data_IF_719412474081
#
_entry.id   IF_719412474081
#
_cell.length_a   1.000
_cell.length_b   1.000
_cell.length_c   1.000
_cell.angle_alpha   90.00
_cell.angle_beta   90.00
_cell.angle_gamma   90.00
#
_symmetry.space_group_name_H-M   'P 1'
#
loop_
_entity.id
_entity.type
_entity.pdbx_description
1 polymer ?
#
# COMPACT_ATOMS: atom_id res chain seq x y z
N UNK A 1 0.78 -7.57 -23.31
CA UNK A 1 -0.67 -8.12 -23.66
C UNK A 1 -1.84 -6.84 -23.01
N UNK A 2 -1.22 -5.89 -22.38
CA UNK A 2 -1.50 -4.81 -21.25
C UNK A 2 -2.66 -4.11 -21.43
N UNK A 3 -2.14 -3.14 -22.82
CA UNK A 3 -2.95 -2.37 -23.51
C UNK A 3 -4.45 -3.26 -23.87
N UNK A 4 -4.41 -4.58 -24.11
CA UNK A 4 -5.42 -5.44 -24.16
C UNK A 4 -6.30 -5.63 -22.72
N UNK A 5 -5.55 -5.33 -21.89
CA UNK A 5 -5.92 -5.82 -20.11
C UNK A 5 -6.75 -4.37 -19.89
N UNK A 6 -6.01 -2.90 -19.99
CA UNK A 6 -6.86 -1.82 -19.76
C UNK A 6 -8.40 -1.78 -20.85
N UNK A 7 -8.17 -1.98 -21.88
CA UNK A 7 -9.19 -1.61 -23.19
C UNK A 7 -10.02 -2.65 -22.50
N UNK A 8 -10.30 -3.53 -22.21
CA UNK A 8 -11.12 -4.55 -21.84
C UNK A 8 -11.91 -4.36 -20.08
N UNK A 9 -10.55 -3.63 -19.26
CA UNK A 9 -11.08 -2.75 -17.79
C UNK A 9 -12.83 -2.31 -18.18
N UNK A 10 -13.36 -2.41 -17.13
CA UNK A 10 -14.63 -1.23 -16.66
C UNK A 10 -14.73 -0.87 -15.59
N UNK A 11 -14.84 0.94 -15.73
CA UNK A 11 -14.62 1.91 -13.83
C UNK A 11 -16.39 1.68 -14.19
N UNK A 12 -17.05 1.78 -13.01
CA UNK A 12 -18.28 3.01 -12.90
C UNK A 12 -18.55 3.30 -11.37
N UNK A 13 -18.97 4.77 -11.52
CA UNK A 13 -19.72 5.11 -9.86
C UNK A 13 -20.27 4.05 -9.57
N UNK A 14 -20.98 3.57 -7.91
CA UNK A 14 -22.06 3.52 -7.71
C UNK A 14 -22.90 4.09 -7.29
N UNK A 15 -24.15 3.91 -7.59
CA UNK A 15 -25.09 5.09 -7.71
C UNK A 15 -25.12 5.35 -5.92
N UNK A 16 -25.11 6.93 -5.71
CA UNK A 16 -25.50 7.65 -4.75
C UNK A 16 -24.82 6.97 -3.60
N UNK A 17 -23.17 6.68 -3.38
CA UNK A 17 -22.14 5.91 -3.17
C UNK A 17 -20.65 6.91 -3.28
N UNK A 18 -19.79 6.56 -2.45
CA UNK A 18 -18.61 7.19 -2.52
C UNK A 18 -17.45 5.54 -3.10
N UNK A 19 -18.20 4.72 -3.75
CA UNK A 19 -17.34 3.13 -4.07
C UNK A 19 -17.35 3.46 -5.45
N UNK A 20 -16.12 3.08 -6.41
CA UNK A 20 -15.87 2.80 -7.59
C UNK A 20 -15.86 1.32 -8.23
N UNK A 21 -16.82 0.63 -8.67
CA UNK A 21 -16.80 -0.51 -9.06
C UNK A 21 -15.68 -0.76 -10.48
N UNK A 22 -14.85 -1.78 -10.11
CA UNK A 22 -14.19 -2.31 -11.19
C UNK A 22 -14.37 -3.87 -11.59
N UNK A 23 -14.19 -3.63 -13.19
CA UNK A 23 -14.13 -5.55 -13.07
C UNK A 23 -13.40 -5.82 -14.71
N UNK A 24 -12.77 -6.54 -15.14
CA UNK A 24 -12.05 -7.05 -16.19
C UNK A 24 -12.09 -8.15 -16.53
N UNK A 25 -12.43 -8.99 -17.24
CA UNK A 25 -12.99 -10.35 -17.69
C UNK A 25 -11.26 -11.28 -17.40
N UNK A 26 -10.30 -10.77 -17.55
CA UNK A 26 -8.99 -11.77 -17.71
C UNK A 26 -8.59 -11.49 -16.56
N UNK A 27 -9.82 -10.46 -15.16
CA UNK A 27 -9.03 -10.69 -13.60
C UNK A 27 -10.15 -11.79 -12.60
N UNK A 28 -10.66 -12.65 -13.59
CA UNK A 28 -11.67 -13.79 -13.28
C UNK A 28 -10.82 -14.88 -12.17
N UNK A 29 -10.99 -14.45 -11.22
CA UNK A 29 -10.67 -15.11 -10.44
C UNK A 29 -10.94 -16.84 -10.24
N UNK A 30 -11.83 -16.90 -10.82
CA UNK A 30 -12.47 -18.29 -10.95
C UNK A 30 -11.46 -19.58 -11.81
N UNK A 31 -11.17 -19.06 -13.03
CA UNK A 31 -10.14 -19.27 -13.64
C UNK A 31 -9.35 -20.31 -12.96
N UNK A 32 -8.70 -20.00 -11.73
CA UNK A 32 -8.27 -20.70 -10.88
C UNK A 32 -8.18 -21.58 -9.91
N UNK A 33 -9.62 -21.84 -10.03
CA UNK A 33 -10.62 -22.95 -9.43
C UNK A 33 -11.50 -24.04 -10.78
N UNK A 34 -11.64 -23.44 -11.63
CA UNK A 34 -12.17 -23.92 -12.41
C UNK A 34 -11.42 -25.15 -13.20
N UNK A 35 -10.74 -26.17 -12.53
CA UNK A 35 -10.81 -27.12 -13.54
C UNK A 35 -11.83 -28.40 -13.25
N UNK A 36 -12.97 -27.97 -13.88
CA UNK A 36 -13.85 -28.79 -14.62
C UNK A 36 -13.71 -29.46 -15.34
N UNK A 37 -13.83 -30.90 -15.59
CA UNK A 37 -13.22 -31.72 -16.38
C UNK A 37 -13.86 -30.95 -17.98
N UNK A 38 -13.32 -30.80 -18.41
CA UNK A 38 -13.30 -30.69 -20.03
C UNK A 38 -11.90 -30.64 -21.23
N UNK A 39 -11.89 -32.10 -21.39
CA UNK A 39 -11.41 -32.19 -22.65
C UNK A 39 -11.57 -31.46 -23.51
N UNK A 40 -10.79 -30.62 -24.29
CA UNK A 40 -10.52 -30.16 -25.59
C UNK A 40 -9.80 -29.43 -25.86
N UNK A 41 -9.13 -30.19 -26.66
CA UNK A 41 -8.02 -29.69 -27.33
C UNK A 41 -7.89 -28.45 -28.28
N UNK A 42 -7.75 -27.60 -27.61
CA UNK A 42 -7.15 -26.06 -28.44
C UNK A 42 -6.04 -25.73 -27.80
N UNK A 43 -4.85 -25.61 -28.52
CA UNK A 43 -3.42 -25.19 -28.16
C UNK A 43 -3.16 -23.70 -27.42
N UNK A 44 -3.66 -23.34 -26.35
CA UNK A 44 -3.82 -21.91 -26.19
C UNK A 44 -4.06 -22.05 -24.06
N UNK A 45 -3.17 -23.26 -24.08
CA UNK A 45 -3.25 -23.10 -22.12
C UNK A 45 -2.33 -22.20 -21.52
N UNK A 46 -2.78 -20.72 -21.92
CA UNK A 46 -2.11 -20.11 -20.95
C UNK A 46 -2.00 -20.74 -19.50
N UNK A 47 -0.37 -21.02 -19.69
CA UNK A 47 -0.13 -21.96 -18.69
C UNK A 47 -0.27 -21.02 -17.24
N UNK A 48 -0.92 -21.50 -16.77
CA UNK A 48 -1.48 -20.78 -15.05
C UNK A 48 -0.46 -20.75 -13.85
N UNK A 49 -0.11 -21.51 -14.00
CA UNK A 49 1.34 -21.90 -12.94
C UNK A 49 2.36 -20.78 -13.21
N UNK A 50 2.54 -20.41 -14.47
CA UNK A 50 3.81 -19.10 -14.78
C UNK A 50 3.38 -17.88 -14.61
N UNK A 51 1.73 -17.74 -15.27
CA UNK A 51 1.41 -16.44 -15.46
C UNK A 51 0.51 -16.10 -14.00
N UNK A 52 0.47 -16.44 -12.45
CA UNK A 52 0.47 -15.92 -11.05
C UNK A 52 1.90 -15.82 -10.23
N UNK A 53 2.51 -16.79 -10.87
CA UNK A 53 3.74 -17.22 -9.93
C UNK A 53 4.51 -16.13 -10.56
N UNK A 54 4.54 -14.62 -10.40
CA UNK A 54 5.95 -13.77 -10.53
C UNK A 54 7.03 -14.92 -9.28
N UNK A 55 6.49 -15.01 -8.37
CA UNK A 55 7.76 -15.22 -7.68
C UNK A 55 7.18 -16.45 -6.92
N UNK A 56 7.46 -18.15 -7.19
CA UNK A 56 7.31 -19.18 -6.44
C UNK A 56 8.05 -20.04 -7.28
N UNK A 57 9.37 -20.75 -7.83
CA UNK A 57 9.47 -22.24 -7.75
C UNK A 57 10.54 -22.75 -6.48
N UNK A 58 9.18 -23.41 -5.54
CA UNK A 58 9.65 -23.99 -4.58
C UNK A 58 10.37 -25.18 -5.20
N UNK A 59 11.91 -24.67 -5.62
CA UNK A 59 13.30 -25.89 -6.09
C UNK A 59 14.17 -25.92 -6.60
N UNK A 60 14.27 -24.09 -7.54
CA UNK A 60 15.26 -23.78 -8.10
C UNK A 60 16.02 -22.46 -7.93
N UNK A 61 17.14 -22.59 -7.11
CA UNK A 61 17.84 -21.08 -6.72
C UNK A 61 18.12 -19.88 -8.14
N UNK A 62 17.14 -20.19 -8.68
CA UNK A 62 16.83 -19.02 -9.78
C UNK A 62 16.85 -17.79 -9.53
N UNK A 63 17.20 -16.79 -9.93
CA UNK A 63 17.05 -15.82 -9.49
C UNK A 63 15.67 -14.52 -10.04
N UNK A 64 15.10 -14.52 -9.31
CA UNK A 64 13.84 -13.56 -9.17
C UNK A 64 13.98 -12.60 -10.07
N UNK A 65 14.93 -11.92 -9.90
CA UNK A 65 15.24 -10.62 -11.39
C UNK A 65 15.58 -11.04 -12.44
N UNK A 66 16.32 -12.02 -12.80
CA UNK A 66 16.77 -12.51 -13.96
C UNK A 66 15.21 -13.26 -14.81
N UNK A 67 14.35 -13.76 -14.07
CA UNK A 67 13.25 -14.40 -14.60
C UNK A 67 12.10 -13.27 -15.03
N UNK A 68 12.33 -12.13 -14.13
CA UNK A 68 11.46 -11.05 -14.52
C UNK A 68 11.68 -9.90 -15.39
N UNK A 69 13.46 -10.15 -15.62
CA UNK A 69 13.75 -8.99 -16.29
C UNK A 69 13.65 -7.80 -17.70
N UNK A 70 12.49 -8.84 -18.21
CA UNK A 70 11.84 -8.52 -19.49
C UNK A 70 10.44 -7.44 -18.86
N UNK A 71 10.21 -7.54 -17.31
CA UNK A 71 8.90 -6.68 -16.76
C UNK A 71 9.55 -5.67 -15.71
N UNK A 72 10.81 -5.90 -15.74
CA UNK A 72 11.16 -4.29 -15.09
C UNK A 72 11.48 -3.04 -15.59
N UNK A 73 10.66 -2.05 -15.06
CA UNK A 73 10.46 -0.85 -16.11
C UNK A 73 11.75 -0.29 -15.80
N UNK A 74 12.16 0.10 -14.72
CA UNK A 74 13.45 0.49 -13.71
C UNK A 74 13.48 0.28 -12.65
N UNK A 75 15.11 0.64 -11.73
CA UNK A 75 14.89 0.40 -10.56
C UNK A 75 15.23 1.65 -10.03
N UNK A 76 15.39 1.64 -8.79
CA UNK A 76 15.06 3.04 -7.45
C UNK A 76 16.47 2.74 -6.38
N UNK A 77 16.88 3.10 -6.18
CA UNK A 77 18.22 3.40 -5.67
C UNK A 77 17.87 4.36 -4.13
N UNK A 78 17.48 3.83 -3.71
CA UNK A 78 17.27 4.76 -2.22
C UNK A 78 18.34 4.89 -1.22
N UNK A 79 19.35 4.51 -1.43
CA UNK A 79 20.67 5.11 -0.53
C UNK A 79 21.53 6.28 -1.36
N UNK A 80 20.88 5.99 -2.81
CA UNK A 80 21.38 7.64 -3.77
C UNK A 80 20.51 8.49 -4.16
N UNK A 81 19.27 8.17 -3.65
CA UNK A 81 18.56 9.04 -4.08
C UNK A 81 18.33 9.25 -5.25
N UNK A 82 17.94 8.12 -6.02
CA UNK A 82 17.83 8.34 -7.65
C UNK A 82 17.53 6.99 -8.42
N UNK A 83 16.87 7.37 -9.59
CA UNK A 83 15.98 6.31 -10.83
C UNK A 83 16.68 5.71 -11.57
N UNK A 84 17.18 4.66 -11.86
CA UNK A 84 18.14 4.06 -12.63
C UNK A 84 17.38 3.14 -13.96
N UNK A 85 17.35 3.68 -14.84
CA UNK A 85 16.85 2.96 -16.19
C UNK A 85 17.67 0.99 -16.28
N UNK A 86 16.41 0.44 -16.48
CA UNK A 86 17.15 -0.97 -17.01
C UNK A 86 17.77 -1.39 -17.55
N UNK A 87 17.77 0.10 -19.12
CA UNK A 87 18.73 -1.02 -19.99
C UNK A 87 20.29 -0.37 -19.86
N UNK A 88 20.27 0.98 -18.96
CA UNK A 88 21.32 1.54 -18.19
C UNK A 88 22.13 0.28 -16.68
N UNK A 89 21.39 0.22 -16.53
CA UNK A 89 22.19 -0.79 -15.38
C UNK A 89 22.81 -2.28 -15.90
N UNK A 90 21.93 -3.07 -16.99
CA UNK A 90 22.55 -3.71 -17.52
C UNK A 90 23.89 -3.75 -18.49
N UNK A 91 23.74 -2.47 -18.84
CA UNK A 91 25.30 -1.80 -19.58
C UNK A 91 26.49 -1.88 -18.50
N UNK A 92 26.25 -1.52 -17.17
CA UNK A 92 27.34 -1.16 -16.26
C UNK A 92 27.75 -2.45 -15.52
N UNK A 93 27.05 -3.38 -15.73
CA UNK A 93 27.04 -4.73 -15.41
C UNK A 93 28.15 -5.51 -16.28
N UNK A 94 28.43 -5.39 -17.46
CA UNK A 94 29.03 -5.86 -18.69
C UNK A 94 30.51 -5.26 -18.86
N UNK A 95 30.96 -4.20 -17.92
CA UNK A 95 32.05 -3.14 -17.63
C UNK A 95 32.62 -3.36 -17.36
N UNK A 96 32.23 -4.18 -15.73
CA UNK A 96 32.69 -4.44 -14.28
C UNK A 96 33.08 -5.96 -13.89
N UNK A 97 33.71 -6.23 -14.52
CA UNK A 97 34.47 -8.02 -13.84
C UNK A 97 34.99 -8.32 -12.64
N UNK A 98 34.95 -6.86 -11.83
CA UNK A 98 35.67 -7.45 -10.12
C UNK A 98 34.06 -6.38 -9.24
N UNK A 99 33.28 -6.04 -9.72
CA UNK A 99 32.11 -5.36 -8.67
C UNK A 99 30.94 -6.02 -8.29
N UNK A 100 30.96 -7.33 -8.89
CA UNK A 100 29.53 -8.50 -8.37
C UNK A 100 28.94 -8.55 -6.62
N UNK A 101 30.29 -7.77 -5.55
CA UNK A 101 29.56 -8.01 -4.55
C UNK A 101 28.78 -6.97 -3.63
N UNK A 102 28.95 -5.94 -4.17
CA UNK A 102 28.84 -4.90 -3.01
C UNK A 102 27.91 -3.67 -3.27
N UNK A 103 26.95 -3.93 -4.40
CA UNK A 103 25.76 -2.54 -5.20
C UNK A 103 24.44 -3.52 -5.46
N UNK A 104 23.75 -4.56 -4.73
CA UNK A 104 23.11 -5.56 -5.22
C UNK A 104 22.07 -5.30 -4.37
N UNK A 105 21.83 -4.78 -2.83
CA UNK A 105 21.09 -4.96 -2.36
C UNK A 105 20.59 -3.22 -2.18
N UNK A 106 20.87 -2.30 -2.60
CA UNK A 106 20.44 -1.09 -2.16
C UNK A 106 19.50 -1.32 -3.23
N UNK A 107 19.58 -1.73 -4.69
CA UNK A 107 18.71 -1.48 -5.85
C UNK A 107 17.38 -2.32 -5.97
N UNK A 108 16.00 -1.48 -5.74
CA UNK A 108 15.29 -2.02 -6.06
C UNK A 108 14.74 -1.96 -7.23
N UNK A 109 14.06 -3.28 -7.71
CA UNK A 109 13.33 -3.61 -8.65
C UNK A 109 11.63 -2.91 -9.05
N UNK A 110 11.24 -1.69 -10.11
CA UNK A 110 9.92 -1.87 -10.36
C UNK A 110 9.70 -2.29 -11.48
N UNK A 111 8.88 -3.25 -11.19
CA UNK A 111 8.16 -4.01 -12.56
C UNK A 111 6.87 -3.39 -12.46
N UNK A 112 6.10 -3.65 -14.10
CA UNK A 112 4.80 -3.78 -14.23
C UNK A 112 4.00 -4.70 -13.54
N UNK A 113 2.97 -4.14 -13.46
CA UNK A 113 1.95 -5.01 -12.54
C UNK A 113 1.39 -6.08 -13.75
N UNK A 114 0.97 -6.88 -13.74
CA UNK A 114 0.24 -7.71 -14.66
C UNK A 114 -1.51 -7.71 -14.76
N UNK A 115 -1.79 -7.37 -13.78
CA UNK A 115 -3.37 -6.94 -13.68
C UNK A 115 -3.58 -5.84 -13.31
N UNK A 116 -2.75 -4.67 -14.26
CA UNK A 116 -3.17 -2.94 -13.44
C UNK A 116 -4.85 -2.67 -13.40
N UNK A 117 -4.61 -2.01 -12.85
CA UNK A 117 -5.92 -1.08 -11.97
C UNK A 117 -6.46 0.03 -12.81
N UNK A 118 -5.02 0.49 -13.43
CA UNK A 118 -4.99 1.89 -14.54
C UNK A 118 -3.43 1.79 -14.88
N UNK A 119 -3.30 2.99 -15.99
CA UNK A 119 -2.10 3.08 -16.50
C UNK A 119 -1.36 3.44 -15.21
N UNK A 120 0.08 2.51 -15.60
CA UNK A 120 1.22 2.64 -14.63
C UNK A 120 1.20 2.23 -12.80
N UNK A 121 0.03 1.20 -13.14
CA UNK A 121 -0.27 0.76 -11.87
C UNK A 121 1.21 -0.46 -12.42
N UNK A 122 1.73 -0.22 -11.04
CA UNK A 122 3.41 -1.00 -11.08
C UNK A 122 3.51 -1.63 -9.80
N UNK A 123 4.43 -2.84 -9.66
CA UNK A 123 4.79 -3.48 -8.51
C UNK A 123 6.60 -3.12 -8.10
N UNK A 124 6.38 -2.17 -6.87
CA UNK A 124 8.18 -2.24 -6.60
C UNK A 124 8.39 -3.53 -5.40
N UNK A 125 9.77 -4.33 -5.95
CA UNK A 125 9.98 -5.42 -4.92
C UNK A 125 11.09 -4.75 -3.87
N UNK A 126 10.97 -4.26 -3.21
CA UNK A 126 12.24 -4.31 -1.74
C UNK A 126 12.98 -5.38 -1.47
N UNK A 127 14.48 -4.99 -2.07
CA UNK A 127 15.16 -5.61 -0.94
C UNK A 127 14.98 -7.46 -1.45
N UNK A 128 14.84 -7.54 -3.14
CA UNK A 128 14.50 -8.65 -3.97
C UNK A 128 15.45 -9.61 -3.61
N UNK A 129 16.72 -9.26 -4.12
CA UNK A 129 18.18 -10.49 -3.81
C UNK A 129 18.37 -10.71 -2.07
N UNK A 130 17.76 -10.06 -0.97
CA UNK A 130 17.50 -10.53 0.28
C UNK A 130 16.64 -11.44 0.66
N UNK A 131 15.50 -11.91 -0.39
CA UNK A 131 13.97 -12.34 -0.47
C UNK A 131 13.14 -11.77 0.96
N UNK A 132 13.11 -10.71 1.59
CA UNK A 132 12.48 -10.48 2.76
C UNK A 132 11.23 -10.81 2.58
N UNK A 133 10.88 -10.92 3.54
CA UNK A 133 9.51 -11.42 3.48
C UNK A 133 7.76 -10.49 4.12
N UNK A 134 6.54 -10.55 3.44
CA UNK A 134 6.10 -9.33 3.81
C UNK A 134 5.69 -8.82 4.88
N UNK A 135 6.43 -8.35 5.54
CA UNK A 135 6.64 -7.82 7.19
C UNK A 135 7.11 -6.34 7.07
N UNK A 136 6.47 -5.44 7.51
CA UNK A 136 7.18 -4.04 7.65
C UNK A 136 7.21 -4.07 9.21
N UNK A 137 8.51 -2.99 9.32
CA UNK A 137 8.70 -2.07 9.91
C UNK A 137 8.96 -0.93 9.97
N UNK A 138 9.15 0.14 11.11
CA UNK A 138 9.13 1.19 10.68
C UNK A 138 10.56 1.79 9.99
N UNK A 139 11.44 1.33 9.99
CA UNK A 139 12.45 1.68 9.28
C UNK A 139 12.31 0.88 7.62
N UNK A 140 11.72 0.18 7.78
CA UNK A 140 11.32 -0.08 6.10
C UNK A 140 10.10 1.23 5.24
N UNK A 141 9.27 1.26 5.94
CA UNK A 141 8.76 2.56 6.14
C UNK A 141 9.27 3.66 5.79
N UNK A 142 10.30 4.09 6.62
CA UNK A 142 10.63 5.33 6.52
C UNK A 142 11.46 5.49 5.40
N UNK A 143 12.42 4.12 4.82
CA UNK A 143 12.99 3.87 3.83
C UNK A 143 12.29 3.71 2.28
N UNK A 144 10.50 3.47 2.67
CA UNK A 144 9.97 3.98 1.41
C UNK A 144 9.06 4.94 0.98
N UNK A 145 8.65 6.04 2.37
CA UNK A 145 8.77 7.27 1.99
C UNK A 145 9.38 7.87 1.63
N UNK A 146 10.66 7.42 1.29
CA UNK A 146 12.20 8.30 0.21
C UNK A 146 11.59 8.15 -1.14
N UNK A 147 10.44 6.95 -1.71
CA UNK A 147 10.09 7.66 -2.92
C UNK A 147 9.28 7.84 -3.27
N UNK A 148 8.49 9.04 -2.16
CA UNK A 148 7.89 10.71 -2.88
C UNK A 148 8.84 11.78 -3.20
N UNK A 149 9.79 11.53 -2.53
CA UNK A 149 10.38 12.39 -2.77
C UNK A 149 11.64 12.11 -4.64
N UNK A 150 11.47 10.85 -4.97
CA UNK A 150 12.02 10.69 -6.31
C UNK A 150 10.86 10.90 -7.24
N UNK A 151 9.64 10.72 -6.87
CA UNK A 151 8.62 10.71 -7.58
C UNK A 151 7.80 11.85 -6.53
N UNK A 152 7.94 13.14 -7.08
CA UNK A 152 6.97 14.16 -6.37
C UNK A 152 5.47 14.10 -7.47
N UNK A 153 4.97 13.00 -7.21
CA UNK A 153 3.11 13.37 -7.80
C UNK A 153 2.08 12.90 -6.45
N UNK A 154 1.69 14.32 -6.45
CA UNK A 154 0.59 13.99 -5.26
C UNK A 154 -0.08 13.03 -5.35
N UNK A 155 -0.69 12.39 -6.59
CA UNK A 155 -1.83 11.38 -7.10
C UNK A 155 -0.92 10.42 -6.37
N UNK A 156 0.23 9.82 -6.46
CA UNK A 156 1.19 8.83 -6.11
C UNK A 156 0.30 8.23 -4.38
N UNK A 157 0.20 7.13 -4.92
CA UNK A 157 -0.67 5.92 -3.99
C UNK A 157 0.70 4.49 -4.04
N UNK A 158 0.54 4.55 -2.77
CA UNK A 158 1.52 3.04 -2.10
C UNK A 158 0.18 2.58 -1.85
N UNK A 159 0.24 0.96 -2.24
CA UNK A 159 -0.55 0.22 -1.28
C UNK A 159 0.06 -0.98 -0.86
N UNK A 160 -0.34 -1.79 0.15
CA UNK A 160 0.32 -2.77 0.63
C UNK A 160 -0.58 -3.94 1.08
N UNK A 161 -0.49 -5.12 1.24
CA UNK A 161 -1.10 -6.23 1.84
C UNK A 161 -0.16 -7.04 2.75
N UNK A 162 0.03 -7.00 3.93
CA UNK A 162 0.40 -8.30 4.71
C UNK A 162 -0.10 -9.86 4.73
N UNK A 163 1.17 -10.27 5.14
CA UNK A 163 0.49 -11.79 4.62
C UNK A 163 -0.90 -12.11 5.74
N UNK A 164 -1.77 -13.03 5.09
CA UNK A 164 -2.85 -12.89 5.20
C UNK A 164 -3.82 -12.06 4.79
N UNK A 165 -3.84 -10.93 4.12
CA UNK A 165 -4.33 -10.00 3.78
C UNK A 165 -4.73 -9.86 2.39
N UNK A 166 -5.17 -11.47 1.85
CA UNK A 166 -5.01 -11.16 -0.06
C UNK A 166 -3.71 -11.19 -0.21
N UNK A 167 -2.72 -11.08 0.16
CA UNK A 167 -1.12 -11.85 0.05
C UNK A 167 -0.70 -12.35 -0.71
N UNK A 168 -0.67 -13.10 -1.92
CA UNK A 168 -0.23 -14.11 -2.55
C UNK A 168 1.18 -14.68 -2.60
N UNK A 169 1.57 -13.36 -2.83
CA UNK A 169 3.38 -13.66 -2.85
C UNK A 169 3.99 -13.03 -1.42
N UNK A 170 4.66 -13.94 -0.70
CA UNK A 170 5.73 -13.69 0.28
C UNK A 170 7.15 -13.07 0.11
N UNK A 171 7.45 -12.19 -1.17
CA UNK A 171 8.40 -11.42 -0.96
C UNK A 171 8.05 -10.01 -0.41
N UNK A 172 8.56 -8.91 -0.07
CA UNK A 172 8.15 -7.41 0.37
C UNK A 172 8.27 -6.83 -1.06
N UNK A 173 6.56 -6.67 -1.32
CA UNK A 173 6.58 -5.79 -2.46
C UNK A 173 5.24 -4.40 -1.72
N UNK A 174 5.36 -3.81 -2.46
CA UNK A 174 4.18 -2.54 -2.92
C UNK A 174 3.79 -2.19 -4.26
N UNK A 175 2.47 -2.15 -4.05
CA UNK A 175 1.71 -0.87 -4.99
C UNK A 175 2.02 0.27 -5.62
N UNK A 176 2.50 0.47 -6.50
CA UNK A 176 2.67 2.13 -7.05
C UNK A 176 1.54 2.02 -7.74
N UNK A 177 0.07 3.20 -7.70
CA UNK A 177 -0.39 3.60 -8.39
C UNK A 177 -0.94 5.48 -8.58
N UNK A 178 -0.89 5.63 -9.80
CA UNK A 178 -1.24 7.17 -9.44
C UNK A 178 -2.82 7.40 -9.69
N UNK A 179 -3.82 7.97 -8.46
CA UNK A 179 -5.22 8.33 -8.90
C UNK A 179 -5.60 8.78 -9.89
N UNK A 180 -4.80 9.88 -10.65
CA UNK A 180 -5.29 10.29 -11.89
C UNK A 180 -5.30 9.22 -13.13
N UNK A 181 -4.11 8.18 -13.06
CA UNK A 181 -4.48 6.82 -14.22
C UNK A 181 -5.79 6.11 -13.78
N UNK A 182 -5.75 6.18 -12.43
CA UNK A 182 -6.68 4.73 -12.10
C UNK A 182 -8.33 5.54 -12.13
N UNK A 183 -8.63 6.55 -12.12
CA UNK A 183 -9.78 7.09 -11.35
C UNK A 183 -10.16 8.04 -13.21
N UNK A 184 -9.26 7.56 -14.04
CA UNK A 184 -8.85 8.34 -15.37
C UNK A 184 -10.54 8.53 -15.96
N UNK A 185 -10.95 7.28 -15.58
CA UNK A 185 -12.26 6.90 -16.52
C UNK A 185 -13.43 7.24 -15.90
N UNK A 186 -12.89 7.62 -14.62
CA UNK A 186 -14.31 7.89 -13.89
C UNK A 186 -14.49 9.53 -13.28
N UNK A 187 -15.66 9.64 -13.47
CA UNK A 187 -16.20 11.51 -13.01
C UNK A 187 -16.62 11.52 -12.08
N UNK A 188 -15.96 12.66 -11.64
CA UNK A 188 -15.79 13.20 -10.01
C UNK A 188 -15.08 12.54 -8.99
N UNK A 189 -14.50 11.68 -9.34
CA UNK A 189 -13.30 10.60 -8.59
C UNK A 189 -12.34 10.47 -8.85
N UNK A 190 -11.36 11.12 -7.86
CA UNK A 190 -9.47 11.60 -8.00
C UNK A 190 -8.69 11.10 -7.12
N UNK A 191 -9.41 10.66 -5.74
CA UNK A 191 -8.61 10.05 -4.70
C UNK A 191 -9.15 8.70 -4.42
N UNK A 192 -9.03 7.56 -3.45
CA UNK A 192 -9.56 6.57 -3.18
C UNK A 192 -10.66 6.72 -2.53
N UNK A 193 -12.06 6.70 -2.44
CA UNK A 193 -13.04 7.21 -1.24
C UNK A 193 -12.83 7.08 0.41
N UNK A 194 -11.74 5.81 0.25
CA UNK A 194 -11.49 6.22 2.16
C UNK A 194 -11.05 7.38 2.20
N UNK A 195 -10.40 8.12 1.45
CA UNK A 195 -9.52 9.19 1.89
C UNK A 195 -10.83 10.49 2.20
N UNK A 196 -11.65 10.29 1.86
CA UNK A 196 -13.08 11.14 2.27
C UNK A 196 -13.91 10.59 3.41
N UNK A 197 -13.33 9.17 3.38
CA UNK A 197 -14.39 8.91 5.11
C UNK A 197 -13.98 10.07 6.17
N UNK A 198 -15.07 10.59 6.97
CA UNK A 198 -14.91 11.34 8.08
C UNK A 198 -13.93 10.52 8.97
N UNK A 199 -12.69 11.11 9.84
CA UNK A 199 -12.37 11.07 10.95
C UNK A 199 -12.33 11.24 12.12
N UNK A 200 -12.10 10.62 13.18
CA UNK A 200 -12.43 10.59 14.23
C UNK A 200 -10.71 10.65 14.85
N UNK A 201 -10.32 11.73 15.50
CA UNK A 201 -9.41 11.97 16.51
C UNK A 201 -9.30 11.28 17.57
N UNK A 202 -8.37 10.08 17.88
CA UNK A 202 -8.70 9.63 19.15
C UNK A 202 -6.94 10.09 20.13
N UNK A 203 -6.36 10.43 19.45
CA UNK A 203 -4.70 11.11 20.19
C UNK A 203 -4.16 11.81 19.47
N UNK A 204 -2.83 12.73 19.73
CA UNK A 204 -1.98 13.68 19.46
C UNK A 204 -0.77 13.29 20.41
N UNK A 205 0.26 13.09 19.44
CA UNK A 205 1.50 13.03 20.49
C UNK A 205 2.87 13.46 19.56
N UNK A 206 3.33 14.63 20.98
CA UNK A 206 4.33 15.71 20.10
C UNK A 206 5.54 14.29 19.82
N UNK A 207 5.57 13.32 20.19
CA UNK A 207 6.87 12.17 20.10
C UNK A 207 7.96 12.78 20.67
N UNK A 208 7.86 13.93 22.17
CA UNK A 208 8.34 13.74 22.72
C UNK A 208 8.55 12.78 24.17
N UNK A 209 10.06 12.53 24.07
CA UNK A 209 10.27 11.23 25.31
C UNK A 209 9.92 11.68 26.66
N UNK A 210 8.85 10.73 27.93
CA UNK A 210 8.88 11.23 28.96
C UNK A 210 10.23 11.02 29.96
N UNK A 211 10.93 10.36 29.50
CA UNK A 211 12.11 9.74 30.35
C UNK A 211 13.11 11.08 29.67
N UNK A 212 13.79 11.61 30.80
CA UNK A 212 14.76 12.85 30.58
C UNK A 212 15.74 12.34 30.04
N UNK A 213 16.51 10.73 30.31
CA UNK A 213 18.15 10.52 29.63
C UNK A 213 17.48 9.67 28.01
N UNK A 214 16.38 9.89 27.60
CA UNK A 214 16.05 9.70 26.05
C UNK A 214 16.01 10.75 25.35
N UNK A 215 16.88 10.78 23.71
CA UNK A 215 16.76 11.20 22.47
C UNK A 215 15.88 12.05 21.87
N UNK A 216 15.02 12.82 22.13
CA UNK A 216 13.80 13.01 21.36
C UNK A 216 14.51 13.21 19.58
N UNK A 217 14.10 12.25 19.07
CA UNK A 217 14.72 11.89 17.71
C UNK A 217 13.59 12.65 16.52
N UNK A 218 12.07 12.62 17.18
CA UNK A 218 11.33 13.30 16.09
C UNK A 218 10.80 14.62 16.22
N UNK A 219 11.32 15.67 15.30
CA UNK A 219 10.92 17.15 15.15
C UNK A 219 9.34 17.49 14.63
N UNK A 220 8.38 16.69 14.49
CA UNK A 220 7.13 16.73 13.82
C UNK A 220 6.18 15.65 14.70
N UNK A 221 5.42 16.12 15.47
CA UNK A 221 4.63 15.74 16.06
C UNK A 221 3.48 14.48 15.07
N UNK A 222 2.72 13.75 15.49
CA UNK A 222 1.75 12.61 14.85
C UNK A 222 0.23 13.22 15.52
N UNK A 223 -0.41 12.64 14.63
CA UNK A 223 -2.45 12.57 15.24
C UNK A 223 -2.26 11.21 14.46
N UNK A 224 -3.21 10.98 15.67
CA UNK A 224 -4.16 9.54 15.30
C UNK A 224 -5.31 9.81 15.23
N UNK A 225 -6.23 9.33 14.08
CA UNK A 225 -7.38 9.01 13.88
C UNK A 225 -7.76 7.82 13.61
N UNK A 226 -9.17 7.14 13.31
CA UNK A 226 -10.32 6.35 13.37
C UNK A 226 -11.38 6.66 11.75
N UNK A 227 -10.79 6.06 10.93
CA UNK A 227 -12.20 6.05 10.07
C UNK A 227 -13.91 5.95 10.74
N UNK A 228 -14.53 6.99 10.34
CA UNK A 228 -16.36 6.89 10.61
C UNK A 228 -16.54 6.36 9.54
N UNK A 229 -18.00 5.78 9.69
CA UNK A 229 -18.74 5.86 8.39
C UNK A 229 -18.38 4.96 7.15
N UNK A 230 -16.96 4.57 7.71
CA UNK A 230 -16.22 3.38 6.49
C UNK A 230 -17.11 1.87 6.94
N UNK A 231 -16.91 1.34 6.16
CA UNK A 231 -17.05 -0.37 7.12
C UNK A 231 -16.26 -0.86 7.39
N UNK A 232 -14.80 -0.63 7.36
CA UNK A 232 -13.63 -1.69 7.76
C UNK A 232 -13.08 -0.23 8.11
N UNK A 233 -13.07 -0.18 9.86
CA UNK A 233 -12.48 0.74 10.39
C UNK A 233 -10.66 0.69 10.47
N UNK A 234 -10.48 1.33 9.87
CA UNK A 234 -8.78 2.16 9.64
C UNK A 234 -8.41 3.08 10.50
N UNK A 235 -7.07 2.97 11.06
CA UNK A 235 -5.97 3.36 11.79
C UNK A 235 -5.81 4.54 10.48
N UNK A 236 -5.82 6.39 11.12
CA UNK A 236 -5.39 6.81 10.02
C UNK A 236 -4.27 7.83 10.42
N UNK A 237 -3.08 7.94 10.38
CA UNK A 237 -2.09 8.39 11.15
C UNK A 237 -1.33 10.46 10.00
N UNK A 238 -1.08 10.80 10.61
CA UNK A 238 -0.67 12.01 9.83
C UNK A 238 0.12 12.92 10.86
N UNK A 239 0.83 13.95 10.39
CA UNK A 239 2.17 15.12 10.81
C UNK A 239 0.94 15.85 11.73
N UNK A 240 1.88 16.02 13.02
CA UNK A 240 0.67 17.19 13.55
C UNK A 240 0.76 18.58 12.90
N UNK A 241 -0.44 19.19 12.97
CA UNK A 241 -0.63 20.72 12.27
C UNK A 241 0.30 21.25 13.28
N UNK A 242 1.60 22.59 12.92
CA UNK A 242 1.24 23.56 13.71
C UNK A 242 0.43 24.46 13.70
N UNK A 243 0.06 24.91 14.96
CA UNK A 243 -0.94 26.11 14.90
C UNK A 243 -0.41 27.62 14.00
N UNK A 244 -1.08 28.10 13.01
CA UNK A 244 -0.49 28.83 12.12
C UNK A 244 -0.36 30.65 12.89
N UNK A 245 -0.63 30.24 14.40
CA UNK A 245 -0.66 31.49 15.00
C UNK A 245 1.06 31.64 15.50
N UNK A 246 1.76 30.67 15.88
CA UNK A 246 3.08 30.94 16.18
C UNK A 246 4.26 31.41 15.29
N UNK A 247 3.44 30.82 14.17
CA UNK A 247 4.34 31.39 12.74
C UNK A 247 4.50 33.13 12.49
N UNK A 248 3.73 33.87 13.14
CA UNK A 248 3.33 35.11 12.74
C UNK A 248 4.50 36.14 13.56
N UNK A 249 5.32 35.52 14.20
CA UNK A 249 6.51 36.03 15.85
C UNK A 249 7.55 35.87 14.85
N UNK A 250 7.46 35.19 13.99
CA UNK A 250 8.73 34.93 13.24
C UNK A 250 8.65 36.04 11.63
N UNK A 251 9.71 36.83 11.62
CA UNK A 251 10.25 37.75 10.39
C UNK A 251 10.17 36.41 9.01
N UNK A 252 9.54 36.77 7.95
CA UNK A 252 9.41 36.12 7.35
C UNK A 252 11.16 36.36 6.58
N UNK A 253 11.89 35.41 6.72
CA UNK A 253 13.71 35.17 6.12
C UNK A 253 13.30 34.98 4.50
N UNK A 254 13.33 35.99 3.95
CA UNK A 254 13.56 35.86 2.13
C UNK A 254 14.73 35.10 2.04
N UNK A 255 14.37 33.63 2.45
CA UNK A 255 15.31 32.69 1.98
C UNK A 255 14.20 31.75 1.18
N UNK A 256 14.02 31.51 -0.41
CA UNK A 256 13.66 30.49 -1.29
C UNK A 256 14.78 29.04 -1.17
N UNK A 257 15.12 28.84 0.47
CA UNK A 257 15.39 27.45 0.23
C UNK A 257 14.04 26.66 0.50
N UNK A 258 13.69 25.71 -0.93
CA UNK A 258 12.21 25.20 -0.40
C UNK A 258 12.92 23.63 0.17
N UNK A 259 13.72 23.75 1.35
CA UNK A 259 14.43 22.84 2.58
C UNK A 259 14.72 23.07 3.50
N UNK A 260 13.60 23.79 4.37
CA UNK A 260 14.19 24.35 6.14
C UNK A 260 12.76 23.79 6.53
N UNK A 261 11.31 23.59 6.33
CA UNK A 261 10.52 22.88 7.03
C UNK A 261 10.78 20.83 7.11
N UNK A 262 10.79 20.69 8.65
CA UNK A 262 11.43 19.61 8.97
C UNK A 262 10.71 18.20 8.38
N UNK A 263 11.15 16.98 7.52
CA UNK A 263 10.35 16.07 6.75
C UNK A 263 9.61 15.69 7.75
N UNK A 264 8.50 15.27 7.79
CA UNK A 264 7.38 14.45 9.09
C UNK A 264 7.02 12.68 9.17
N UNK A 265 7.90 12.79 7.46
CA UNK A 265 7.61 10.91 7.32
C UNK A 265 8.50 10.29 7.73
N UNK A 266 9.45 10.20 9.20
CA UNK A 266 9.99 9.53 9.27
C UNK A 266 9.41 9.29 10.96
N UNK A 267 8.61 10.73 11.66
CA UNK A 267 8.06 11.13 12.54
C UNK A 267 6.76 10.22 12.60
N UNK A 268 6.13 9.65 10.91
CA UNK A 268 4.67 9.26 10.36
C UNK A 268 5.00 7.88 10.60
N UNK A 269 6.20 7.64 10.11
CA UNK A 269 6.73 5.84 9.89
C UNK A 269 6.80 5.33 11.35
N UNK A 270 7.31 6.09 12.22
CA UNK A 270 7.65 5.35 13.52
C UNK A 270 5.77 5.39 14.44
N UNK A 271 5.62 6.28 14.09
CA UNK A 271 3.99 6.01 14.74
C UNK A 271 3.26 4.80 13.88
N UNK A 272 3.32 4.91 12.56
CA UNK A 272 2.51 3.87 12.35
C UNK A 272 3.37 2.53 12.65
N UNK A 273 4.91 2.14 12.47
CA UNK A 273 5.54 1.18 12.83
C UNK A 273 5.23 0.78 14.35
N UNK A 274 4.31 1.62 15.47
CA UNK A 274 3.60 1.83 16.47
C UNK A 274 2.28 0.87 16.35
N UNK A 275 1.52 0.84 15.31
CA UNK A 275 0.57 0.39 15.06
C UNK A 275 0.69 -0.88 14.50
N UNK A 276 1.64 -1.12 13.40
CA UNK A 276 1.97 -2.43 12.77
C UNK A 276 2.67 -3.33 14.15
N UNK A 277 3.68 -3.37 14.85
CA UNK A 277 3.80 -4.07 15.80
C UNK A 277 2.78 -4.53 16.92
N UNK A 278 2.03 -3.81 17.12
CA UNK A 278 0.73 -4.54 17.79
C UNK A 278 -0.44 -5.66 16.85
N UNK A 279 -0.28 -5.38 15.58
CA UNK A 279 -1.10 -5.59 14.45
C UNK A 279 -0.19 -7.01 14.42
N UNK A 280 1.61 -7.27 14.21
CA UNK A 280 1.85 -8.86 14.79
C UNK A 280 1.93 -9.21 15.35
N UNK A 281 2.06 -8.66 16.56
CA UNK A 281 2.25 -9.13 17.93
C UNK A 281 0.89 -10.22 18.34
N UNK A 282 -0.07 -9.78 17.82
CA UNK A 282 -1.94 -9.89 18.13
C UNK A 282 -2.07 -10.88 16.43
N UNK A 283 -1.29 -10.77 15.69
CA UNK A 283 -1.14 -11.90 14.99
C UNK A 283 -2.76 -11.20 13.97
N UNK A 284 -2.67 -10.05 13.52
CA UNK A 284 -3.80 -9.10 13.16
C UNK A 284 -2.87 -9.36 11.42
N UNK A 285 -3.69 -9.55 10.59
CA UNK A 285 -3.75 -9.31 8.69
C UNK A 285 -4.36 -7.94 8.84
N UNK A 286 -3.23 -7.14 7.53
CA UNK A 286 -3.25 -5.44 7.69
C UNK A 286 -3.27 -5.08 6.05
N UNK A 287 -4.05 -4.02 5.96
CA UNK A 287 -3.42 -3.42 4.72
C UNK A 287 -2.78 -2.06 4.97
N UNK A 288 -2.41 -1.95 4.06
CA UNK A 288 -1.81 -0.08 4.10
C UNK A 288 -2.30 0.47 2.57
N UNK A 289 -3.25 2.39 2.54
CA UNK A 289 -2.68 2.79 1.49
C UNK A 289 -1.94 3.77 2.65
N UNK A 290 -1.05 4.36 1.45
CA UNK A 290 -0.14 5.30 2.22
C UNK A 290 -0.29 6.12 0.83
N UNK A 291 -0.54 7.67 1.28
CA UNK A 291 -1.36 9.19 0.47
C UNK A 291 -0.23 10.33 0.78
N UNK A 292 -0.83 10.79 0.00
CA UNK A 292 -0.33 12.68 0.77
C UNK A 292 1.20 12.72 0.23
N UNK A 293 1.54 12.22 -0.80
CA UNK A 293 3.32 11.93 -0.12
C UNK A 293 4.19 11.43 1.32
N UNK A 294 3.09 10.44 1.46
CA UNK A 294 3.66 10.16 3.03
C UNK A 294 3.22 10.56 3.88
N UNK A 295 2.49 11.92 4.12
CA UNK A 295 1.79 12.19 5.09
C UNK A 295 0.38 11.98 5.51
N UNK A 296 0.28 10.77 5.06
CA UNK A 296 -1.11 10.22 5.55
C UNK A 296 -1.20 9.08 5.34
N UNK A 297 -0.97 8.18 6.22
CA UNK A 297 -0.97 6.35 6.39
C UNK A 297 -2.16 5.67 6.80
N UNK A 298 -2.96 5.15 5.77
CA UNK A 298 -4.34 4.60 5.95
C UNK A 298 -3.69 2.96 6.76
N UNK A 299 -3.97 2.17 7.65
CA UNK A 299 -3.55 0.90 8.59
C UNK A 299 -5.15 0.58 8.84
N UNK A 300 -5.23 -0.89 8.24
CA UNK A 300 -6.72 -1.04 7.56
C UNK A 300 -6.66 -2.77 8.56
N UNK A 301 -6.49 -2.99 9.62
CA UNK A 301 -6.71 -4.08 10.45
C UNK A 301 -8.02 -4.84 10.01
N UNK A 302 -7.96 -6.32 9.15
CA UNK A 302 -8.92 -7.06 9.15
C UNK A 302 -8.62 -8.44 9.47
N UNK A 303 -9.76 -9.23 9.51
CA UNK A 303 -10.10 -10.83 9.85
C UNK A 303 -8.98 -11.33 7.86
N UNK A 304 -8.02 -12.80 8.80
CA UNK A 304 -7.62 -13.23 8.07
C UNK A 304 -8.60 -13.92 6.56
N UNK A 305 -7.66 -13.59 5.40
CA UNK A 305 -8.47 -13.58 4.54
C UNK A 305 -9.01 -15.50 3.96
N UNK A 306 -8.47 -15.97 4.43
CA UNK A 306 -8.81 -17.73 4.36
C UNK A 306 -10.22 -17.70 5.29
N UNK A 307 -10.63 -16.81 6.07
CA UNK A 307 -11.81 -16.85 6.97
C UNK A 307 -13.19 -16.07 6.83
N UNK A 308 -12.42 -15.65 5.11
CA UNK A 308 -13.64 -14.26 3.92
C UNK A 308 -14.09 -15.27 3.31
N UNK A 309 -15.77 -14.97 3.18
CA UNK A 309 -16.06 -15.63 1.76
C UNK A 309 -16.54 -14.81 0.30
N UNK A 310 -15.20 -14.74 0.33
CA UNK A 310 -14.90 -13.23 -0.94
C UNK A 310 -15.65 -13.96 -2.24
N UNK A 311 -16.63 -14.66 -2.19
CA UNK A 311 -17.42 -15.34 -3.59
C UNK A 311 -17.63 -14.27 -4.98
N UNK A 312 -17.53 -12.95 -4.61
CA UNK A 312 -18.43 -11.84 -5.87
C UNK A 312 -17.23 -10.65 -5.48
N UNK A 313 -16.18 -10.68 -4.42
CA UNK A 313 -15.70 -9.76 -4.31
C UNK A 313 -13.63 -9.64 -4.61
N UNK A 314 -12.87 -8.78 -4.45
CA UNK A 314 -11.49 -9.21 -3.60
C UNK A 314 -11.63 -8.16 -2.29
N UNK A 315 -10.48 -8.47 -1.88
CA UNK A 315 -10.11 -7.70 -0.91
C UNK A 315 -8.81 -7.18 -0.04
N UNK A 316 -7.83 -7.06 -1.26
CA UNK A 316 -6.58 -6.36 -1.64
C UNK A 316 -6.76 -4.78 -0.66
N UNK A 317 -5.81 -4.08 -0.68
CA UNK A 317 -6.06 -2.85 -0.12
C UNK A 317 -6.43 -1.96 -0.73
N UNK A 318 -6.71 -1.90 -2.11
CA UNK A 318 -7.84 -1.10 -3.22
C UNK A 318 -9.08 -1.34 -2.94
N UNK A 319 -9.39 -2.52 -2.84
CA UNK A 319 -10.83 -3.07 -2.51
C UNK A 319 -11.34 -2.44 -0.99
N UNK A 320 -10.37 -2.17 0.27
CA UNK A 320 -10.85 -1.59 1.19
C UNK A 320 -10.80 -0.25 1.15
N UNK A 321 -10.11 0.08 0.23
CA UNK A 321 -10.22 2.10 0.00
C UNK A 321 -11.60 2.22 -1.18
N UNK A 322 -12.18 1.63 -1.45
CA UNK A 322 -13.28 1.97 -1.94
C UNK A 322 -13.43 1.80 -3.93
N UNK A 323 -11.67 1.09 -4.46
CA UNK A 323 -12.11 0.72 -6.08
C UNK A 323 -12.47 -1.14 -5.69
N UNK A 324 -13.37 -1.20 -5.93
CA UNK A 324 -14.03 -2.55 -5.75
C UNK A 324 -13.81 -3.43 -6.82
N UNK A 325 -12.80 -4.48 -7.23
CA UNK A 325 -12.76 -5.34 -7.83
C UNK A 325 -13.89 -6.73 -7.70
N UNK A 326 -14.77 -6.63 -8.85
CA UNK A 326 -15.97 -7.77 -8.95
C UNK A 326 -15.10 -8.59 -9.73
N UNK A 327 -15.19 -9.96 -8.93
CA UNK A 327 -15.16 -11.56 -9.40
C UNK A 327 -15.75 -11.61 -11.05
N UNK A 328 -17.00 -10.79 -11.75
CA UNK A 328 -17.98 -11.79 -12.42
C UNK A 328 -18.85 -9.89 -12.78
N UNK A 329 -19.17 -9.87 -14.18
CA UNK A 329 -19.72 -8.80 -14.90
C UNK A 329 -21.12 -8.68 -14.17
N UNK A 330 -21.70 -9.54 -13.72
CA UNK A 330 -23.23 -9.35 -12.92
C UNK A 330 -23.04 -8.96 -11.54
N UNK A 331 -21.81 -9.28 -10.97
CA UNK A 331 -21.70 -8.74 -9.65
C UNK A 331 -21.00 -6.93 -10.42
N UNK A 332 -20.41 -6.92 -11.15
CA UNK A 332 -20.00 -5.37 -11.62
C UNK A 332 -21.21 -4.67 -11.83
N UNK A 333 -22.52 -5.06 -12.46
CA UNK A 333 -23.32 -4.63 -13.27
C UNK A 333 -24.79 -4.12 -11.63
N UNK A 334 -24.51 -5.12 -11.02
CA UNK A 334 -25.49 -5.05 -10.29
C UNK A 334 -25.20 -4.67 -8.42
N UNK A 335 -23.69 -4.39 -8.24
CA UNK A 335 -23.04 -3.75 -7.59
C UNK A 335 -23.79 -2.54 -6.60
N UNK A 336 -24.48 -2.64 -5.27
CA UNK A 336 -24.79 -2.07 -4.34
C UNK A 336 -23.76 -1.11 -3.66
N UNK A 337 -23.89 -0.25 -2.64
CA UNK A 337 -23.16 0.24 -2.02
C UNK A 337 -23.44 -0.33 -0.16
N UNK A 338 -24.77 -0.31 -0.03
CA UNK A 338 -25.06 -1.56 0.69
C UNK A 338 -25.02 -2.93 0.89
N UNK A 339 -24.66 -3.50 -0.50
CA UNK A 339 -24.35 -5.23 -0.66
C UNK A 339 -22.60 -4.81 0.05
N UNK A 340 -21.87 -3.95 -0.61
CA UNK A 340 -20.52 -4.05 -0.43
C UNK A 340 -20.15 -3.70 1.02
N UNK A 341 -20.39 -2.27 1.26
CA UNK A 341 -20.61 -2.16 2.95
C UNK A 341 -20.50 -3.32 3.91
N UNK A 342 -21.86 -3.83 3.33
CA UNK A 342 -22.51 -5.61 4.20
C UNK A 342 -21.74 -6.63 4.30
N UNK A 343 -21.08 -6.85 3.19
CA UNK A 343 -20.09 -7.95 2.69
C UNK A 343 -18.87 -7.72 3.46
N UNK A 344 -18.01 -6.13 3.49
CA UNK A 344 -17.19 -5.85 4.35
C UNK A 344 -17.49 -6.28 6.20
N UNK A 345 -18.49 -5.63 6.41
CA UNK A 345 -18.28 -5.06 7.87
C UNK A 345 -18.62 -6.63 8.54
N UNK A 346 -19.07 -7.85 7.67
CA UNK A 346 -19.47 -9.15 8.04
C UNK A 346 -17.92 -10.05 7.89
N UNK A 347 -17.79 -9.95 7.02
CA UNK A 347 -16.53 -10.97 6.09
C UNK A 347 -14.75 -10.82 6.04
N UNK A 348 -14.97 -9.29 6.32
CA UNK A 348 -13.60 -8.49 6.77
C UNK A 348 -13.21 -8.16 7.85
N UNK A 349 -14.07 -6.99 8.21
CA UNK A 349 -13.82 -6.10 9.34
C UNK A 349 -13.77 -7.29 10.64
N UNK A 350 -12.95 -6.82 11.99
CA UNK A 350 -12.98 -7.07 12.72
C UNK A 350 -14.04 -6.73 13.45
N UNK A 351 -14.20 -7.81 14.63
CA UNK A 351 -15.25 -7.25 16.17
C UNK A 351 -15.03 -5.97 16.70
N UNK A 352 -15.66 -5.24 17.24
CA UNK A 352 -15.56 -4.27 17.48
C UNK A 352 -14.70 -4.04 18.90
N UNK A 353 -14.81 -5.05 19.74
CA UNK A 353 -13.90 -5.90 20.89
C UNK A 353 -12.52 -5.82 20.40
N UNK A 354 -12.39 -6.68 19.11
CA UNK A 354 -11.02 -6.86 18.63
C UNK A 354 -10.00 -5.76 18.51
N UNK A 355 -10.90 -4.78 17.44
CA UNK A 355 -10.72 -3.41 17.45
C UNK A 355 -10.23 -2.40 18.14
N UNK A 356 -11.30 -2.22 19.35
CA UNK A 356 -11.12 -1.75 20.26
C UNK A 356 -10.09 -1.76 21.23
N UNK A 357 -9.69 -3.50 21.46
CA UNK A 357 -8.29 -3.63 21.93
C UNK A 357 -6.73 -3.16 21.56
N UNK A 358 -6.89 -3.44 20.33
CA UNK A 358 -5.61 -2.97 19.30
C UNK A 358 -5.75 -1.32 19.63
N UNK A 359 -6.78 -0.61 19.29
CA UNK A 359 -6.99 0.42 19.75
C UNK A 359 -6.34 1.43 21.34
N UNK A 360 -6.89 0.55 22.33
CA UNK A 360 -6.38 0.66 23.70
C UNK A 360 -5.25 0.22 23.97
N UNK A 361 -4.57 -0.44 23.76
CA UNK A 361 -3.21 -1.27 23.46
C UNK A 361 -2.33 0.23 22.84
N UNK A 362 -2.32 0.75 21.90
CA UNK A 362 -2.31 1.89 20.90
C UNK A 362 -1.76 3.08 22.13
N UNK A 363 -3.12 3.06 22.47
CA UNK A 363 -2.95 4.74 23.40
C UNK A 363 -2.47 4.20 24.48
N UNK A 364 -2.10 3.41 25.05
CA UNK A 364 -1.76 3.15 26.00
C UNK A 364 -0.52 2.99 25.92
N UNK A 365 0.27 2.54 24.77
CA UNK A 365 2.03 2.57 24.26
C UNK A 365 2.49 3.98 24.62
N UNK A 366 1.72 4.21 23.33
CA UNK A 366 2.03 6.04 23.45
C UNK A 366 1.83 7.20 24.30
N UNK A 367 1.20 7.30 25.19
CA UNK A 367 0.56 8.07 26.35
C UNK A 367 2.07 7.40 27.21
N UNK A 368 2.54 6.01 27.58
CA UNK A 368 3.08 5.75 28.90
C UNK A 368 4.50 6.42 28.15
N UNK A 369 4.89 6.46 26.73
CA UNK A 369 6.56 6.70 26.41
C UNK A 369 6.56 7.92 26.09
N UNK A 370 5.56 8.71 25.04
CA UNK A 370 5.44 9.99 24.96
C UNK A 370 4.70 10.86 25.15
N UNK A 371 4.57 12.40 25.00
CA UNK A 371 4.18 13.52 25.67
C UNK A 371 2.72 13.45 24.92
N UNK A 372 1.23 13.13 25.18
CA UNK A 372 0.16 13.20 23.74
C UNK A 372 -1.19 14.07 24.68
N UNK A 373 -2.40 13.84 23.59
CA UNK A 373 -3.43 14.46 23.97
C UNK A 373 -4.23 13.53 24.11
N UNK A 374 -5.20 12.79 24.95
CA UNK A 374 -6.43 11.92 24.59
C UNK A 374 -7.33 12.98 23.93
N UNK A 375 -8.42 12.08 23.20
CA UNK A 375 -9.78 13.00 22.86
C UNK A 375 -10.84 12.20 23.09
#
# INVERSE_FOLDING_TARGET
EDKIFLEQSKFRSVEDSTIVAFYNPRHDVNRFFAKGDEEDDDDNSLDLDDDLNVFKNEGTDSDLIEQNKDKILYYVDLENEEIIDADKRESSKEDCDDCEEEVDSSVHPVLFNQFPLGKDHNILLMFATAGLPQVLSDEILDLLFQIFRLFPDRHLRIGYNSMGAECWINNLHFHLLSTDNVFSEVEDTKKFPIEDAPLVKILDSTLQHKSEDEINMYSVGVEFYITEEWPVKAFVVKPLKRDEEESKDEEPKEDNTFGDSPDPTASVAHAVGGILNILIDSNTPHNLLISDQGETVYVIPRKFDLLINAANFSTEFNDLCGLVKCKDEKTFENLTDSQYKKFLKKEVSLDTEAFTKIKDELITKFVKEYECTEY
#
